data_IF_896163002127
#
_entry.id   IF_896163002127
#
_cell.length_a   1.000
_cell.length_b   1.000
_cell.length_c   1.000
_cell.angle_alpha   90.00
_cell.angle_beta   90.00
_cell.angle_gamma   90.00
#
_symmetry.space_group_name_H-M   'P 1'
#
loop_
_entity.id
_entity.type
_entity.pdbx_description
1 polymer ?
#
# COMPACT_ATOMS: atom_id res chain seq x y z
N UNK A 1 24.87 -11.06 -7.15
CA UNK A 1 24.45 -10.62 -5.37
C UNK A 1 24.07 -9.37 -5.27
N UNK A 2 22.36 -9.49 -4.73
CA UNK A 2 22.13 -8.03 -4.79
C UNK A 2 22.74 -7.50 -3.69
N UNK A 3 23.61 -6.74 -3.16
CA UNK A 3 23.78 -6.28 -1.91
C UNK A 3 22.46 -5.63 -1.16
N UNK A 4 22.36 -6.15 -0.02
CA UNK A 4 21.43 -5.24 1.29
C UNK A 4 21.43 -3.71 0.99
N UNK A 5 20.43 -2.99 0.72
CA UNK A 5 20.26 -1.73 1.20
C UNK A 5 20.53 -1.15 2.41
N UNK A 6 20.19 -1.84 3.25
CA UNK A 6 20.77 -1.66 4.43
C UNK A 6 22.07 -1.09 5.37
N UNK A 7 22.99 -1.61 4.81
CA UNK A 7 24.62 -1.76 4.85
C UNK A 7 24.73 -0.30 4.57
N UNK A 8 24.31 0.46 3.21
CA UNK A 8 24.43 2.14 2.59
C UNK A 8 23.08 2.95 3.24
N UNK A 9 22.70 3.00 4.29
CA UNK A 9 21.39 4.02 4.55
C UNK A 9 20.99 3.69 5.54
N UNK A 10 20.99 4.27 6.90
CA UNK A 10 20.25 4.60 7.93
C UNK A 10 18.42 4.27 7.92
N UNK A 11 18.20 4.44 6.71
CA UNK A 11 16.61 4.32 6.16
C UNK A 11 16.37 4.29 4.71
N UNK A 12 15.49 3.99 4.39
CA UNK A 12 14.96 3.27 3.09
C UNK A 12 13.47 3.50 2.80
N UNK A 13 12.88 4.05 2.45
CA UNK A 13 11.34 4.51 1.80
C UNK A 13 11.06 2.68 1.39
N UNK A 14 9.75 2.32 2.10
CA UNK A 14 9.14 0.55 1.71
C UNK A 14 7.85 1.30 0.70
N UNK A 15 7.72 2.14 0.52
CA UNK A 15 6.39 2.56 -0.49
C UNK A 15 6.70 3.70 -1.46
N UNK A 16 5.46 3.72 -2.45
CA UNK A 16 5.04 4.93 -2.47
C UNK A 16 4.99 6.19 -1.43
N UNK A 17 5.10 7.76 -2.24
CA UNK A 17 4.82 8.60 -1.10
C UNK A 17 3.31 8.23 -0.10
N UNK A 18 3.21 8.41 1.05
CA UNK A 18 1.97 8.42 1.99
C UNK A 18 1.07 9.65 2.31
N UNK A 19 -0.27 9.67 2.13
CA UNK A 19 -0.93 10.72 1.92
C UNK A 19 -2.02 10.65 2.74
N UNK A 20 -2.71 11.38 3.20
CA UNK A 20 -4.06 11.47 4.52
C UNK A 20 -5.50 10.94 3.77
N UNK A 21 -5.05 9.72 3.09
CA UNK A 21 -6.16 8.66 2.70
C UNK A 21 -5.94 7.51 3.61
N UNK A 22 -6.83 6.61 3.71
CA UNK A 22 -7.21 5.02 4.16
C UNK A 22 -6.82 4.36 3.27
N UNK A 23 -6.50 4.92 2.08
CA UNK A 23 -5.74 3.26 1.18
C UNK A 23 -4.36 3.59 0.63
N UNK A 24 -4.09 5.13 1.37
CA UNK A 24 -2.51 5.10 1.77
C UNK A 24 -1.96 4.13 2.93
N UNK A 25 -2.83 4.67 4.19
CA UNK A 25 -2.43 3.67 5.33
C UNK A 25 -2.58 2.71 5.38
N UNK A 26 -3.91 1.95 4.97
CA UNK A 26 -3.98 0.48 4.38
C UNK A 26 -3.28 -0.20 3.90
N UNK A 27 -2.20 0.33 2.93
CA UNK A 27 -1.20 -0.29 2.60
C UNK A 27 0.04 -0.93 3.42
N UNK A 28 0.05 0.06 3.92
CA UNK A 28 1.86 -0.05 4.89
C UNK A 28 1.40 -1.74 5.72
N UNK A 29 0.70 -1.86 6.24
CA UNK A 29 0.06 -2.80 6.77
C UNK A 29 0.79 -4.32 6.19
N UNK A 30 0.91 -4.57 5.24
CA UNK A 30 1.22 -5.88 4.48
C UNK A 30 2.78 -5.29 4.60
N UNK A 31 3.04 -4.28 4.01
CA UNK A 31 4.47 -4.01 3.76
C UNK A 31 5.27 -4.30 4.90
N UNK A 32 5.01 -3.48 6.40
CA UNK A 32 5.35 -3.90 7.58
C UNK A 32 5.40 -4.69 7.99
N UNK A 33 4.65 -5.88 7.76
CA UNK A 33 4.50 -7.44 8.44
C UNK A 33 5.27 -8.43 7.63
N UNK A 34 5.74 -7.79 6.36
CA UNK A 34 6.58 -8.21 5.44
C UNK A 34 8.25 -8.06 6.10
N UNK A 35 8.28 -6.71 6.24
CA UNK A 35 9.39 -6.18 6.84
C UNK A 35 9.83 -7.02 7.83
N UNK A 36 9.01 -6.75 8.97
CA UNK A 36 9.21 -7.14 10.25
C UNK A 36 9.68 -9.35 10.30
N UNK A 37 8.64 -9.72 9.34
CA UNK A 37 9.35 -10.92 9.38
C UNK A 37 10.56 -11.43 8.53
N UNK A 38 11.20 -10.76 7.82
CA UNK A 38 12.63 -11.02 7.48
C UNK A 38 13.64 -10.16 8.25
N UNK A 39 13.00 -9.66 9.28
CA UNK A 39 13.99 -8.70 10.87
C UNK A 39 14.47 -7.67 9.81
N UNK A 40 14.04 -7.02 9.15
CA UNK A 40 14.34 -5.81 8.45
C UNK A 40 14.38 -4.56 9.54
N UNK A 41 13.41 -4.28 10.63
CA UNK A 41 13.29 -3.42 11.27
C UNK A 41 14.69 -3.42 11.96
N UNK A 42 14.98 -2.35 12.01
CA UNK A 42 16.29 -1.62 12.41
C UNK A 42 17.42 -2.63 12.59
N UNK A 43 17.24 -3.49 11.49
CA UNK A 43 18.97 -4.06 11.20
C UNK A 43 19.73 -3.65 11.19
N UNK A 44 20.92 -4.20 11.55
CA UNK A 44 22.45 -3.89 11.60
C UNK A 44 22.26 -3.73 9.72
N UNK A 45 22.98 -1.99 9.94
CA UNK A 45 23.45 -1.56 8.71
C UNK A 45 24.59 -0.49 8.94
N UNK A 46 24.29 0.59 7.34
CA UNK A 46 25.13 1.74 7.89
C UNK A 46 26.29 1.72 8.97
N UNK A 47 25.54 3.23 9.65
CA UNK A 47 26.27 3.33 10.81
C UNK A 47 25.94 2.50 12.24
N UNK A 48 25.49 1.67 12.29
CA UNK A 48 24.83 1.05 13.25
C UNK A 48 23.45 0.08 13.02
N UNK A 49 22.13 1.15 12.55
CA UNK A 49 21.27 0.39 12.55
C UNK A 49 20.21 0.87 11.31
N UNK A 50 19.75 0.44 9.97
CA UNK A 50 18.54 0.79 9.12
C UNK A 50 17.17 0.45 9.33
N UNK A 51 16.30 1.16 8.86
CA UNK A 51 15.13 1.32 9.38
C UNK A 51 14.11 1.51 8.19
N UNK A 52 12.92 0.27 8.09
CA UNK A 52 12.25 0.63 6.64
C UNK A 52 11.35 2.10 7.13
N UNK A 53 11.38 2.87 6.39
CA UNK A 53 10.93 4.05 6.13
C UNK A 53 9.06 3.99 5.59
N UNK A 54 7.66 4.13 6.50
CA UNK A 54 6.72 4.02 5.91
C UNK A 54 6.13 5.61 5.56
N UNK A 55 7.22 6.19 5.21
CA UNK A 55 7.26 7.81 5.08
C UNK A 55 6.70 8.83 5.93
N UNK A 56 6.41 10.22 5.10
CA UNK A 56 6.21 11.01 6.74
C UNK A 56 4.49 10.81 7.33
N UNK A 57 4.47 11.01 8.33
CA UNK A 57 3.05 11.52 8.88
C UNK A 57 2.23 12.34 7.93
N UNK A 58 1.40 12.17 7.41
CA UNK A 58 0.59 13.48 6.97
C UNK A 58 -0.77 14.09 7.38
N UNK A 59 -0.34 14.60 9.12
CA UNK A 59 -1.27 15.14 9.90
C UNK A 59 -1.19 16.45 9.87
N UNK A 60 -2.19 17.11 10.90
CA UNK A 60 -2.07 18.29 10.79
C UNK A 60 -2.99 19.28 9.80
N UNK A 61 -1.87 20.47 9.29
CA UNK A 61 -1.97 21.51 8.40
C UNK A 61 -1.52 20.99 7.44
N UNK A 62 -1.81 20.55 5.88
CA UNK A 62 -1.14 20.05 4.63
C UNK A 62 -1.71 21.03 3.59
N UNK A 63 -0.63 20.96 2.35
CA UNK A 63 -1.21 20.69 0.85
C UNK A 63 -2.00 19.49 0.42
N UNK A 64 -2.18 20.30 -0.98
CA UNK A 64 -2.45 18.54 -1.36
C UNK A 64 -1.20 17.86 -1.88
N UNK A 65 -1.39 17.39 -2.71
CA UNK A 65 -0.09 16.07 -2.98
C UNK A 65 0.37 16.76 -4.34
N UNK A 66 1.39 16.80 -4.33
CA UNK A 66 2.52 17.19 -5.44
C UNK A 66 2.18 18.95 -5.52
N UNK A 67 1.64 19.56 -4.95
CA UNK A 67 1.30 21.30 -4.78
C UNK A 67 2.69 21.78 -3.93
N UNK A 68 3.13 22.73 -4.14
CA UNK A 68 4.33 23.62 -3.53
C UNK A 68 4.00 24.37 -2.75
N UNK A 69 2.99 24.99 -3.18
CA UNK A 69 2.39 26.26 -2.07
C UNK A 69 0.91 25.90 -2.11
N UNK A 70 0.13 26.34 -1.41
CA UNK A 70 -1.24 26.31 -1.29
C UNK A 70 -2.38 25.70 -2.18
N UNK A 71 -3.52 25.35 -1.89
CA UNK A 71 -4.28 25.65 -1.00
C UNK A 71 -4.14 24.89 0.35
N UNK A 72 -3.89 25.41 1.50
CA UNK A 72 -3.90 24.41 2.73
C UNK A 72 -5.36 24.20 3.80
N UNK A 73 -5.00 22.73 3.54
CA UNK A 73 -6.23 22.16 4.53
C UNK A 73 -5.67 21.29 5.53
N UNK A 74 -6.68 21.10 6.50
CA UNK A 74 -6.59 19.81 7.47
C UNK A 74 -6.18 18.83 6.86
N UNK A 75 -5.57 17.73 7.29
CA UNK A 75 -5.98 16.08 6.95
C UNK A 75 -7.10 15.69 7.08
N UNK A 76 -7.62 14.88 6.26
CA UNK A 76 -8.31 14.06 5.63
C UNK A 76 -8.87 12.79 6.63
N UNK A 77 -7.67 12.37 7.18
CA UNK A 77 -7.35 11.15 7.87
C UNK A 77 -8.23 11.62 9.05
N UNK A 78 -9.84 10.92 9.62
CA UNK A 78 -10.48 10.87 11.20
C UNK A 78 -9.50 10.41 12.19
N UNK A 79 -9.73 10.90 13.25
CA UNK A 79 -8.95 10.78 14.20
C UNK A 79 -8.91 8.84 14.62
N UNK A 80 -9.44 7.95 14.93
CA UNK A 80 -9.55 7.27 14.52
C UNK A 80 -8.22 6.70 13.34
N UNK A 81 -8.50 7.14 12.10
CA UNK A 81 -7.29 6.57 11.12
C UNK A 81 -5.58 7.34 11.76
N UNK A 82 -5.96 8.39 12.37
CA UNK A 82 -4.76 9.18 12.60
C UNK A 82 -3.88 7.92 13.94
N UNK A 83 -4.87 7.65 14.66
CA UNK A 83 -4.30 7.11 15.46
C UNK A 83 -3.81 5.79 15.11
N UNK A 84 -4.42 4.51 14.10
CA UNK A 84 -4.26 3.74 13.57
C UNK A 84 -2.72 3.88 12.89
N UNK A 85 -2.82 5.29 11.80
CA UNK A 85 -0.86 5.37 10.99
C UNK A 85 -0.22 5.45 12.52
N UNK A 86 0.12 6.77 13.88
CA UNK A 86 0.86 6.73 14.43
C UNK A 86 1.41 5.16 15.16
N UNK A 87 -0.15 4.37 15.44
CA UNK A 87 0.28 3.28 16.44
C UNK A 87 0.73 2.07 15.37
N UNK A 88 0.75 1.85 13.74
CA UNK A 88 1.29 1.11 13.21
C UNK A 88 3.05 1.73 13.19
N UNK A 89 2.90 3.34 12.73
CA UNK A 89 4.32 3.75 12.70
C UNK A 89 5.36 3.37 13.46
N UNK A 90 4.63 3.36 14.93
CA UNK A 90 5.33 2.90 16.14
C UNK A 90 5.57 1.54 16.32
N UNK A 91 4.96 0.81 16.29
CA UNK A 91 4.91 -0.85 16.03
C UNK A 91 5.83 -1.28 15.40
N UNK A 92 5.56 -0.76 13.67
CA UNK A 92 7.21 -1.14 12.99
C UNK A 92 8.14 -0.28 13.14
N UNK A 93 8.33 0.18 13.68
CA UNK A 93 9.48 1.49 14.10
C UNK A 93 9.78 2.74 12.96
N UNK A 94 9.15 3.15 12.24
CA UNK A 94 9.47 3.84 11.57
C UNK A 94 9.53 5.18 11.79
N UNK A 95 11.00 5.75 10.91
CA UNK A 95 11.03 7.01 11.14
C UNK A 95 10.12 8.25 11.76
N UNK A 96 9.69 8.72 12.60
CA UNK A 96 8.76 9.37 12.36
C UNK A 96 8.90 11.32 12.25
N UNK A 97 8.48 11.32 10.34
CA UNK A 97 8.54 12.47 10.59
C UNK A 97 6.71 12.89 10.23
N UNK A 98 7.22 14.26 10.86
CA UNK A 98 5.84 15.48 11.09
C UNK A 98 5.57 16.09 9.43
N UNK A 99 4.57 15.51 8.55
CA UNK A 99 4.83 16.58 7.48
C UNK A 99 3.57 17.58 7.41
N UNK A 100 3.01 17.89 8.60
CA UNK A 100 2.35 18.83 8.35
C UNK A 100 2.97 20.56 9.33
N UNK A 101 2.28 21.53 8.84
CA UNK A 101 2.73 22.92 9.16
C UNK A 101 2.48 22.93 10.94
N UNK A 102 3.70 22.97 11.80
CA UNK A 102 3.44 22.65 13.30
C UNK A 102 3.75 24.58 13.83
N UNK A 103 3.18 25.49 12.76
CA UNK A 103 2.45 26.74 13.61
C UNK A 103 1.13 26.84 13.80
N UNK A 104 0.71 26.09 13.03
CA UNK A 104 -0.79 25.84 12.92
C UNK A 104 -1.49 24.28 13.64
N UNK A 105 -0.38 23.74 14.47
CA UNK A 105 -0.37 22.99 15.23
C UNK A 105 -2.19 22.86 16.60
N UNK A 106 -2.88 21.94 16.12
CA UNK A 106 -4.07 21.66 17.27
C UNK A 106 -3.83 20.86 18.42
N UNK A 107 -4.25 20.89 19.53
CA UNK A 107 -4.00 20.14 21.02
C UNK A 107 -4.26 18.32 20.42
N UNK A 108 -4.96 18.29 19.64
CA UNK A 108 -5.22 16.73 19.68
C UNK A 108 -4.43 16.13 18.50
N UNK A 109 -3.60 16.65 17.62
CA UNK A 109 -2.52 16.50 17.04
C UNK A 109 -1.70 16.41 17.46
N UNK A 110 -1.33 17.11 18.33
CA UNK A 110 0.26 17.50 19.12
C UNK A 110 -0.27 16.55 20.46
N UNK A 111 -1.01 15.92 21.04
CA UNK A 111 -1.28 14.72 21.57
C UNK A 111 -0.57 13.28 21.17
N UNK A 112 -1.69 13.54 19.52
CA UNK A 112 -1.28 12.76 19.15
C UNK A 112 0.56 12.10 19.01
N UNK A 113 1.11 13.18 18.36
CA UNK A 113 2.53 13.08 18.16
C UNK A 113 3.51 13.47 18.88
N UNK A 114 3.17 13.42 20.24
CA UNK A 114 4.04 13.76 21.55
C UNK A 114 3.39 12.64 22.32
N UNK A 115 2.59 11.28 21.88
CA UNK A 115 2.25 10.36 23.00
C UNK A 115 3.75 9.58 23.28
N UNK A 116 3.43 9.56 24.64
CA UNK A 116 4.83 8.84 25.34
C UNK A 116 4.87 7.85 25.19
N UNK A 117 3.89 6.87 24.91
CA UNK A 117 4.15 5.18 25.34
C UNK A 117 4.47 4.97 23.59
N UNK A 118 3.59 5.97 22.79
CA UNK A 118 4.02 5.17 20.96
C UNK A 118 5.67 6.01 20.95
N UNK A 119 5.88 6.95 21.49
CA UNK A 119 7.56 7.18 21.45
C UNK A 119 8.25 6.42 22.01
N UNK A 120 7.79 5.50 23.53
CA UNK A 120 8.73 4.52 24.02
C UNK A 120 8.33 3.31 23.22
N UNK A 121 7.55 3.02 22.67
CA UNK A 121 7.56 2.07 21.36
C UNK A 121 8.55 2.08 20.55
N UNK A 122 8.03 3.17 19.55
CA UNK A 122 8.85 3.25 18.26
C UNK A 122 10.75 3.20 18.69
N UNK A 123 10.51 4.22 19.57
CA UNK A 123 12.47 4.01 20.13
C UNK A 123 12.89 2.96 20.80
N UNK A 124 12.39 2.25 21.72
CA UNK A 124 12.71 1.18 22.41
C UNK A 124 12.72 0.14 22.67
N UNK A 125 10.89 -0.29 21.88
CA UNK A 125 10.70 -1.49 22.20
C UNK A 125 11.59 -2.55 20.95
N UNK A 126 11.99 -4.30 21.17
CA UNK A 126 12.03 -5.06 20.45
C UNK A 126 11.05 -6.09 20.15
N UNK A 127 11.19 -6.97 19.29
CA UNK A 127 11.04 -8.34 18.93
C UNK A 127 9.19 -7.77 18.01
N UNK A 128 8.97 -6.63 17.49
CA UNK A 128 8.09 -5.98 16.75
C UNK A 128 7.93 -6.75 15.77
N UNK A 129 6.36 -7.52 15.29
CA UNK A 129 6.25 -7.92 14.45
C UNK A 129 4.66 -8.11 14.94
N UNK A 130 4.18 -8.40 13.24
CA UNK A 130 2.99 -9.05 13.12
C UNK A 130 2.43 -9.83 14.09
N UNK A 131 1.04 -9.85 15.15
CA UNK A 131 0.52 -11.01 16.12
C UNK A 131 -0.60 -12.01 15.61
N UNK A 132 -0.48 -12.80 14.93
CA UNK A 132 -1.30 -13.73 14.18
C UNK A 132 -2.47 -14.10 14.63
N UNK A 133 -2.88 -14.35 15.90
CA UNK A 133 -3.53 -14.90 16.66
C UNK A 133 -4.80 -14.05 17.39
N UNK A 134 -5.42 -13.43 16.08
CA UNK A 134 -6.64 -12.72 16.83
C UNK A 134 -7.84 -13.49 16.35
N UNK A 135 -9.05 -13.05 16.61
CA UNK A 135 -10.04 -13.58 16.15
C UNK A 135 -11.06 -12.56 16.50
N UNK A 136 -12.59 -12.37 15.62
CA UNK A 136 -14.09 -11.34 16.21
C UNK A 136 -14.81 -12.87 16.55
N UNK A 137 -15.21 -12.02 17.63
CA UNK A 137 -16.42 -12.94 18.26
C UNK A 137 -17.38 -12.19 17.39
N UNK A 138 -18.11 -13.61 16.81
CA UNK A 138 -19.52 -13.02 16.08
C UNK A 138 -20.90 -13.61 17.28
N UNK A 139 -21.33 -12.77 17.89
CA UNK A 139 -22.50 -12.80 18.23
C UNK A 139 -23.20 -14.35 17.56
N UNK A 140 -23.05 -15.49 17.69
CA UNK A 140 -23.51 -16.46 17.23
C UNK A 140 -25.10 -16.82 18.22
N UNK A 141 -26.39 -16.69 17.54
CA UNK A 141 -27.51 -17.63 17.91
C UNK A 141 -27.05 -18.98 17.73
N UNK A 142 -27.02 -19.74 18.94
CA UNK A 142 -26.86 -21.09 19.11
C UNK A 142 -27.04 -21.87 18.34
N UNK A 143 -25.95 -22.61 18.06
CA UNK A 143 -25.70 -24.03 17.45
C UNK A 143 -24.62 -24.85 17.54
N UNK A 144 -24.49 -25.63 18.65
CA UNK A 144 -23.50 -26.72 18.98
C UNK A 144 -22.74 -27.37 17.41
N UNK A 145 -21.43 -27.15 17.23
CA UNK A 145 -20.37 -28.17 16.42
C UNK A 145 -19.13 -27.87 16.55
N UNK A 146 -18.41 -28.89 16.97
CA UNK A 146 -16.87 -28.72 16.95
C UNK A 146 -16.67 -29.08 15.94
N UNK A 147 -16.13 -28.08 14.84
CA UNK A 147 -15.45 -28.13 13.96
C UNK A 147 -14.09 -27.46 13.93
N UNK A 148 -12.96 -28.56 13.90
CA UNK A 148 -11.61 -28.32 13.83
C UNK A 148 -11.67 -27.32 12.57
N UNK A 149 -11.48 -26.20 12.24
CA UNK A 149 -11.02 -25.09 11.26
C UNK A 149 -9.74 -25.48 10.25
N UNK A 150 -9.82 -26.55 9.52
CA UNK A 150 -8.87 -26.25 9.12
C UNK A 150 -8.49 -25.32 7.92
N UNK A 151 -7.52 -23.98 8.19
CA UNK A 151 -7.68 -22.96 7.32
C UNK A 151 -8.01 -23.96 5.54
N UNK A 152 -8.90 -23.67 5.16
CA UNK A 152 -9.15 -23.51 3.43
C UNK A 152 -9.80 -22.20 3.48
N UNK A 153 -9.08 -21.22 2.64
CA UNK A 153 -10.02 -19.94 2.20
C UNK A 153 -11.19 -20.33 1.30
N UNK A 154 -12.14 -19.92 1.60
CA UNK A 154 -13.89 -20.21 0.94
C UNK A 154 -13.39 -18.72 0.18
N UNK A 155 -13.44 -18.97 -1.20
CA UNK A 155 -13.44 -17.87 -2.24
C UNK A 155 -14.55 -17.13 -2.51
N UNK A 156 -14.28 -16.15 -1.78
CA UNK A 156 -15.37 -14.99 -2.02
C UNK A 156 -15.06 -14.44 -3.39
N UNK A 157 -16.61 -14.88 -4.01
CA UNK A 157 -16.61 -14.21 -5.66
C UNK A 157 -15.70 -13.64 -6.54
N UNK A 158 -14.50 -13.92 -7.62
CA UNK A 158 -13.45 -12.84 -8.15
C UNK A 158 -14.44 -11.85 -8.27
N UNK A 159 -14.46 -10.40 -7.95
CA UNK A 159 -14.59 -9.37 -8.67
C UNK A 159 -13.76 -9.16 -9.80
N UNK A 160 -13.84 -8.69 -10.73
CA UNK A 160 -13.02 -8.80 -12.07
C UNK A 160 -11.58 -8.35 -12.04
N UNK A 161 -10.52 -9.04 -12.23
CA UNK A 161 -9.43 -8.52 -11.90
C UNK A 161 -9.03 -6.79 -12.54
N UNK A 162 -8.56 -5.72 -11.89
CA UNK A 162 -8.79 -4.30 -12.36
C UNK A 162 -7.04 -4.60 -12.77
N UNK A 163 -6.88 -4.60 -14.23
CA UNK A 163 -5.81 -4.27 -14.97
C UNK A 163 -5.39 -2.98 -15.18
N UNK A 164 -4.31 -2.05 -14.86
CA UNK A 164 -3.90 -0.53 -15.79
C UNK A 164 -2.38 -0.91 -16.14
N UNK A 165 -2.30 0.52 -17.29
CA UNK A 165 -1.30 0.53 -17.87
C UNK A 165 -0.30 1.69 -17.31
N UNK A 166 0.98 1.05 -17.32
CA UNK A 166 2.54 1.66 -15.79
C UNK A 166 3.24 1.67 -17.30
N UNK A 167 4.51 2.02 -16.75
CA UNK A 167 5.38 2.50 -17.26
C UNK A 167 7.01 1.93 -16.96
N UNK A 168 7.46 0.78 -17.82
CA UNK A 168 8.85 0.45 -17.06
C UNK A 168 10.13 0.33 -18.14
N UNK A 169 11.31 -0.12 -17.86
CA UNK A 169 12.24 -0.50 -18.40
C UNK A 169 11.88 -1.66 -19.57
N UNK A 170 12.55 -1.19 -20.99
CA UNK A 170 11.59 -2.06 -22.24
C UNK A 170 12.60 -3.48 -21.89
N UNK A 171 13.37 -3.72 -21.08
CA UNK A 171 14.56 -4.75 -20.94
C UNK A 171 13.16 -6.21 -19.69
N UNK A 172 12.30 -5.94 -19.26
CA UNK A 172 11.01 -6.10 -18.26
C UNK A 172 10.61 -7.08 -18.98
N UNK A 173 10.67 -8.64 -18.94
CA UNK A 173 9.72 -9.65 -19.43
C UNK A 173 8.35 -8.96 -19.73
N UNK A 174 7.96 -7.89 -18.41
CA UNK A 174 6.40 -7.82 -18.53
C UNK A 174 5.94 -6.58 -19.55
N UNK A 175 6.95 -5.82 -19.91
CA UNK A 175 6.35 -4.91 -20.74
C UNK A 175 6.32 -5.37 -22.53
N UNK A 176 6.80 -6.98 -22.57
CA UNK A 176 6.49 -7.33 -24.35
C UNK A 176 5.07 -7.30 -24.11
N UNK A 177 4.60 -8.74 -25.27
CA UNK A 177 3.41 -9.22 -25.70
C UNK A 177 2.35 -7.86 -26.53
N UNK A 178 2.94 -6.85 -26.50
CA UNK A 178 2.49 -6.31 -27.80
C UNK A 178 2.09 -6.46 -28.70
N UNK A 179 0.88 -6.35 -29.94
CA UNK A 179 1.36 -7.13 -31.47
C UNK A 179 0.49 -5.98 -32.09
N UNK A 180 0.61 -5.59 -33.35
CA UNK A 180 -0.16 -5.22 -34.11
C UNK A 180 -0.80 -6.09 -34.90
N UNK A 181 -2.51 -6.00 -34.76
CA UNK A 181 -3.59 -6.67 -35.28
C UNK A 181 -3.45 -5.88 -36.65
N UNK A 182 -3.83 -6.31 -37.78
CA UNK A 182 -3.87 -5.84 -39.60
C UNK A 182 -5.25 -6.99 -39.79
N UNK A 183 -6.55 -6.32 -40.05
CA UNK A 183 -7.62 -6.70 -39.72
C UNK A 183 -8.61 -6.08 -41.33
N UNK A 184 -8.24 -6.79 -42.22
CA UNK A 184 -8.93 -5.90 -43.70
C UNK A 184 -10.07 -5.46 -43.52
N UNK A 185 -10.20 -4.01 -43.63
CA UNK A 185 -11.68 -3.44 -43.25
C UNK A 185 -11.22 -2.08 -42.20
N UNK A 186 -10.82 -2.91 -41.41
CA UNK A 186 -10.97 -1.84 -39.90
C UNK A 186 -9.54 -1.24 -39.65
N UNK A 187 -9.23 -0.33 -39.06
CA UNK A 187 -7.94 0.79 -38.20
C UNK A 187 -7.36 -0.08 -37.66
N UNK A 188 -6.48 -0.26 -38.08
CA UNK A 188 -5.01 -0.61 -37.13
C UNK A 188 -5.67 -0.29 -35.61
N UNK A 189 -4.78 -2.17 -35.33
CA UNK A 189 -4.78 -1.71 -33.87
C UNK A 189 -3.73 -2.91 -32.93
N UNK A 190 -3.28 -1.83 -31.57
CA UNK A 190 -2.18 -2.54 -30.89
C UNK A 190 -3.21 -3.50 -29.68
N UNK A 191 -2.41 -4.24 -29.98
CA UNK A 191 -3.38 -5.32 -28.80
C UNK A 191 -2.23 -5.88 -27.77
N UNK A 192 -2.62 -6.07 -26.55
CA UNK A 192 -1.46 -6.66 -25.61
C UNK A 192 -2.62 -7.92 -25.14
N UNK A 193 -1.69 -8.98 -25.74
CA UNK A 193 -1.91 -10.32 -25.33
C UNK A 193 -0.92 -11.57 -24.84
N UNK A 194 -1.75 -11.93 -23.44
CA UNK A 194 -0.73 -12.64 -22.66
C UNK A 194 -0.95 -14.29 -23.17
N UNK A 195 -0.22 -15.18 -24.04
CA UNK A 195 -0.08 -16.29 -23.86
C UNK A 195 -0.12 -17.22 -22.67
N UNK A 196 -1.10 -17.56 -22.23
CA UNK A 196 -1.63 -18.08 -21.07
C UNK A 196 -2.78 -19.57 -21.34
N UNK A 197 -2.44 -20.48 -21.27
CA UNK A 197 -2.92 -21.83 -21.44
C UNK A 197 -4.31 -21.78 -20.69
N UNK A 198 -5.51 -20.98 -20.59
CA UNK A 198 -6.63 -21.43 -20.25
C UNK A 198 -7.46 -20.64 -20.81
N UNK A 199 -9.29 -20.73 -21.02
CA UNK A 199 -10.02 -20.67 -22.06
C UNK A 199 -10.54 -19.28 -22.22
N UNK A 200 -9.70 -17.55 -21.57
CA UNK A 200 -10.15 -16.54 -21.06
C UNK A 200 -9.93 -15.55 -22.10
N UNK A 201 -9.75 -15.57 -23.51
CA UNK A 201 -9.80 -14.36 -24.31
C UNK A 201 -10.02 -12.78 -23.80
N UNK A 202 -9.01 -12.26 -23.33
CA UNK A 202 -9.39 -10.89 -23.06
C UNK A 202 -8.03 -10.07 -23.67
N UNK A 203 -7.82 -9.86 -24.82
CA UNK A 203 -7.42 -8.51 -25.29
C UNK A 203 -7.42 -7.20 -24.76
N UNK A 204 -6.53 -6.78 -24.66
CA UNK A 204 -6.36 -5.17 -24.30
C UNK A 204 -6.03 -4.18 -25.78
N UNK A 205 -6.78 -3.69 -26.34
CA UNK A 205 -6.39 -3.42 -27.63
C UNK A 205 -6.73 -1.67 -27.70
N UNK A 206 -5.76 -0.91 -28.22
CA UNK A 206 -5.75 0.63 -28.89
C UNK A 206 -5.85 0.51 -30.23
N UNK A 207 -6.72 1.85 -30.65
CA UNK A 207 -6.46 2.13 -32.38
C UNK A 207 -5.31 2.83 -32.57
N UNK A 208 -4.57 2.21 -33.36
CA UNK A 208 -3.66 3.39 -33.99
C UNK A 208 -3.95 4.38 -34.93
N UNK A 209 -3.05 5.29 -34.59
CA UNK A 209 -3.53 6.38 -35.31
C UNK A 209 -2.46 7.21 -36.04
N UNK A 210 -1.97 7.05 -37.04
CA UNK A 210 -1.16 7.14 -38.25
C UNK A 210 -1.27 8.83 -37.81
N UNK A 211 0.21 9.96 -37.75
CA UNK A 211 0.62 10.60 -37.67
C UNK A 211 1.05 11.84 -38.74
N UNK A 212 -0.89 12.06 -39.57
CA UNK A 212 -0.63 12.68 -41.07
C UNK A 212 -0.14 13.93 -41.18
N UNK A 213 1.23 14.03 -41.38
CA UNK A 213 1.91 15.83 -41.25
C UNK A 213 1.54 16.34 -42.79
N UNK A 214 0.72 17.77 -42.73
CA UNK A 214 0.64 18.15 -43.92
C UNK A 214 2.20 18.65 -43.88
N UNK A 215 2.59 18.67 -46.25
CA UNK A 215 4.04 19.01 -46.37
C UNK A 215 4.78 17.82 -46.06
N UNK A 216 5.31 17.58 -47.22
CA UNK A 216 6.19 16.05 -48.01
C UNK A 216 7.41 16.31 -47.38
N UNK A 217 7.94 17.31 -46.62
CA UNK A 217 9.38 16.78 -45.84
C UNK A 217 8.96 16.84 -44.09
N UNK A 218 10.00 15.85 -43.60
CA UNK A 218 10.28 15.42 -42.07
C UNK A 218 9.16 14.63 -41.69
N UNK A 219 8.47 13.55 -42.24
CA UNK A 219 8.74 12.44 -40.34
C UNK A 219 10.14 12.19 -40.14
N UNK A 220 9.87 12.59 -38.56
CA UNK A 220 11.29 12.45 -37.71
C UNK A 220 11.16 10.58 -37.56
N UNK A 221 12.07 10.58 -38.17
CA UNK A 221 12.49 9.02 -37.92
C UNK A 221 13.25 9.19 -36.33
N UNK A 222 13.08 7.92 -35.69
CA UNK A 222 14.17 8.18 -34.97
C UNK A 222 15.26 7.41 -35.44
N UNK A 223 16.61 7.73 -35.05
CA UNK A 223 18.02 7.06 -35.70
C UNK A 223 17.61 5.54 -36.07
N UNK A 224 16.63 5.08 -36.32
CA UNK A 224 15.94 3.51 -36.08
C UNK A 224 14.80 3.00 -37.24
N UNK A 225 14.49 4.26 -38.07
CA UNK A 225 13.36 4.41 -38.75
C UNK A 225 12.29 3.46 -38.62
N UNK A 226 11.97 3.31 -36.84
CA UNK A 226 10.56 2.85 -36.91
C UNK A 226 9.80 4.21 -36.19
N UNK A 227 8.53 3.18 -37.00
CA UNK A 227 7.01 4.36 -37.18
C UNK A 227 6.39 4.51 -36.07
N UNK A 228 6.46 5.88 -36.20
CA UNK A 228 5.95 7.36 -34.90
C UNK A 228 4.20 7.03 -34.84
N UNK A 229 3.29 6.92 -34.45
CA UNK A 229 2.01 6.81 -33.90
C UNK A 229 1.25 7.24 -32.55
N UNK A 230 -0.28 7.77 -32.59
CA UNK A 230 -1.06 7.70 -31.47
C UNK A 230 -1.81 6.70 -31.29
N UNK A 231 -2.09 6.26 -30.13
CA UNK A 231 -2.92 5.23 -29.66
C UNK A 231 -4.51 6.11 -28.60
N UNK A 232 -5.69 5.49 -29.76
CA UNK A 232 -6.89 6.21 -29.20
C UNK A 232 -7.86 4.90 -28.94
N UNK A 233 -8.82 5.32 -27.94
CA UNK A 233 -9.72 4.45 -27.65
C UNK A 233 -10.97 4.28 -28.05
N UNK A 234 -11.14 5.00 -29.47
CA UNK A 234 -11.97 4.85 -30.11
C UNK A 234 -11.92 5.58 -31.36
N UNK A 235 -12.75 5.38 -32.36
CA UNK A 235 -12.61 5.59 -33.62
C UNK A 235 -12.76 7.09 -34.21
N UNK A 236 -13.82 7.78 -33.43
CA UNK A 236 -13.96 8.85 -32.41
C UNK A 236 -13.31 9.39 -31.84
N UNK A 237 -12.39 8.85 -30.93
CA UNK A 237 -12.16 9.60 -29.65
C UNK A 237 -10.81 10.90 -30.11
N UNK A 238 -11.20 11.57 -29.25
CA UNK A 238 -10.06 12.64 -28.77
C UNK A 238 -10.04 12.90 -27.66
N UNK A 239 -9.83 10.99 -27.31
CA UNK A 239 -8.35 11.13 -26.04
C UNK A 239 -7.42 10.08 -26.59
N UNK A 240 -6.19 10.23 -26.36
CA UNK A 240 -5.01 9.69 -26.76
C UNK A 240 -4.02 9.20 -25.31
N UNK A 241 -3.85 7.85 -25.44
CA UNK A 241 -3.25 7.62 -24.50
C UNK A 241 -1.61 8.35 -24.27
N UNK A 242 -1.46 8.74 -22.96
CA UNK A 242 -0.09 9.80 -22.43
C UNK A 242 0.25 9.46 -21.11
N UNK A 243 1.56 9.18 -21.63
CA UNK A 243 2.68 8.61 -20.87
C UNK A 243 3.39 9.87 -20.06
N UNK A 244 2.90 11.32 -19.69
CA UNK A 244 3.34 12.46 -19.21
C UNK A 244 3.55 12.05 -17.59
N UNK A 245 4.73 12.44 -17.16
CA UNK A 245 4.56 12.38 -15.91
C UNK A 245 3.58 13.41 -14.87
N UNK A 246 2.75 12.79 -14.25
CA UNK A 246 1.67 14.22 -13.76
C UNK A 246 0.48 13.19 -13.03
N UNK A 247 0.67 13.76 -11.89
CA UNK A 247 -0.06 13.74 -10.53
C UNK A 247 -0.42 12.25 -10.14
N UNK A 248 -0.94 12.40 -9.06
CA UNK A 248 -1.30 11.35 -8.03
C UNK A 248 -2.95 11.08 -8.47
N UNK A 249 -3.28 9.16 -8.57
CA UNK A 249 -4.46 8.86 -9.24
C UNK A 249 -5.25 8.95 -8.15
N UNK A 250 -6.81 9.29 -7.92
CA UNK A 250 -7.50 9.82 -7.09
C UNK A 250 -7.97 8.38 -7.00
N UNK A 251 -8.60 7.71 -5.86
CA UNK A 251 -9.28 6.81 -5.69
C UNK A 251 -10.97 6.58 -6.66
N UNK A 252 -11.12 7.15 -7.35
CA UNK A 252 -12.06 7.33 -8.67
C UNK A 252 -11.75 6.74 -9.68
N UNK A 253 -10.27 7.11 -10.61
CA UNK A 253 -9.76 6.74 -11.37
C UNK A 253 -8.76 5.21 -11.46
N UNK A 254 -8.96 4.57 -10.72
CA UNK A 254 -8.94 2.98 -10.50
C UNK A 254 -9.90 2.17 -11.46
N UNK A 255 -10.24 2.93 -12.73
CA UNK A 255 -10.78 2.63 -14.15
C UNK A 255 -9.70 3.17 -15.31
N UNK A 256 -9.34 2.27 -16.24
CA UNK A 256 -8.94 2.67 -17.09
C UNK A 256 -7.71 3.62 -17.30
N UNK A 257 -6.82 3.73 -18.74
CA UNK A 257 -6.16 3.18 -19.18
C UNK A 257 -6.00 5.43 -19.21
N UNK A 258 -4.62 5.71 -19.00
CA UNK A 258 -4.37 7.21 -18.90
C UNK A 258 -4.83 7.70 -20.45
N UNK A 259 -5.83 8.10 -20.37
CA UNK A 259 -6.24 8.75 -22.12
C UNK A 259 -6.66 10.63 -21.23
N UNK A 260 -5.76 10.97 -22.34
CA UNK A 260 -6.16 12.83 -22.39
C UNK A 260 -6.44 13.31 -23.38
N UNK A 261 -6.88 14.38 -23.60
CA UNK A 261 -7.13 14.92 -24.84
C UNK A 261 -5.87 14.73 -25.58
N UNK A 262 -6.17 14.54 -26.99
CA UNK A 262 -5.02 14.35 -27.89
C UNK A 262 -4.51 15.59 -28.33
N UNK A 263 -3.02 15.38 -28.01
CA UNK A 263 -2.30 16.79 -28.16
C UNK A 263 -0.95 16.05 -29.07
N UNK A 264 -0.48 16.98 -29.85
CA UNK A 264 0.70 17.29 -30.37
C UNK A 264 1.89 16.85 -30.03
N UNK A 265 2.26 16.03 -28.84
CA UNK A 265 2.97 16.05 -27.66
C UNK A 265 4.14 14.59 -27.10
N UNK A 266 5.28 14.62 -27.48
CA UNK A 266 6.08 13.30 -27.39
C UNK A 266 5.37 12.91 -25.92
N UNK A 267 4.78 12.96 -25.21
CA UNK A 267 4.18 12.05 -24.34
C UNK A 267 3.20 11.38 -24.85
N UNK A 268 2.26 11.42 -25.84
CA UNK A 268 1.71 10.97 -26.68
C UNK A 268 2.14 10.12 -27.65
N UNK A 269 3.28 10.05 -27.68
CA UNK A 269 3.70 9.34 -28.99
C UNK A 269 4.52 7.64 -28.90
N UNK A 270 4.11 7.10 -29.02
CA UNK A 270 4.70 5.78 -29.18
C UNK A 270 4.91 4.91 -30.83
N UNK A 271 5.88 3.70 -30.01
CA UNK A 271 6.03 3.29 -31.38
C UNK A 271 6.44 1.56 -30.87
N UNK A 272 6.34 0.57 -32.10
CA UNK A 272 5.95 -0.52 -31.31
C UNK A 272 7.39 -1.32 -32.22
N UNK A 273 8.43 -1.91 -31.42
CA UNK A 273 9.35 -2.83 -31.10
C UNK A 273 8.79 -4.12 -31.94
N UNK A 274 9.81 -5.14 -33.07
CA UNK A 274 10.04 -6.32 -32.90
C UNK A 274 9.57 -6.96 -31.84
N UNK A 275 10.08 -7.02 -30.91
CA UNK A 275 10.15 -7.68 -29.89
C UNK A 275 8.92 -8.08 -28.65
N UNK A 276 8.21 -7.17 -29.03
CA UNK A 276 6.60 -6.47 -29.03
C UNK A 276 6.65 -6.24 -27.54
N UNK A 277 7.59 -4.61 -27.74
CA UNK A 277 7.47 -3.73 -26.81
C UNK A 277 6.83 -2.56 -27.26
N UNK A 278 6.19 -2.15 -26.61
CA UNK A 278 5.45 -0.57 -26.71
C UNK A 278 6.34 0.66 -25.87
N UNK A 279 6.97 1.41 -26.80
CA UNK A 279 7.88 2.39 -25.93
C UNK A 279 7.45 3.38 -26.45
N UNK A 280 7.87 4.93 -25.60
CA UNK A 280 6.86 6.04 -25.58
C UNK A 280 8.06 6.81 -25.50
N UNK A 281 8.02 8.00 -26.68
CA UNK A 281 9.21 8.84 -27.15
C UNK A 281 9.28 9.98 -26.59
N UNK A 282 8.70 10.12 -25.49
CA UNK A 282 9.42 11.64 -24.45
C UNK A 282 10.29 10.86 -23.19
N UNK A 283 9.84 9.07 -22.75
CA UNK A 283 10.41 8.74 -21.55
C UNK A 283 11.41 7.82 -21.99
N UNK A 284 11.72 7.04 -23.49
CA UNK A 284 12.09 6.14 -23.64
C UNK A 284 11.43 4.83 -22.91
N UNK A 285 10.92 4.90 -22.04
CA UNK A 285 10.19 3.76 -21.02
C UNK A 285 9.13 3.08 -22.00
N UNK A 286 8.81 1.69 -21.52
CA UNK A 286 7.63 0.81 -22.61
C UNK A 286 6.41 0.73 -21.34
N UNK A 287 5.17 0.31 -22.16
CA UNK A 287 4.06 0.28 -21.83
C UNK A 287 4.41 -1.43 -20.86
N UNK A 288 3.67 -1.29 -19.87
CA UNK A 288 3.59 -2.64 -18.99
C UNK A 288 2.21 -3.11 -18.73
N UNK A 289 1.29 -3.65 -18.78
CA UNK A 289 -0.05 -3.86 -18.20
C UNK A 289 0.04 -4.49 -16.91
N UNK A 290 0.10 -4.31 -16.30
CA UNK A 290 0.10 -4.36 -15.09
C UNK A 290 -1.79 -5.17 -14.26
N UNK A 291 -1.79 -6.42 -14.20
CA UNK A 291 -2.66 -6.96 -13.10
C UNK A 291 -2.13 -6.86 -11.66
N UNK A 292 -2.68 -5.34 -10.83
CA UNK A 292 -3.24 -5.82 -9.84
C UNK A 292 -3.74 -6.94 -9.62
N UNK A 293 -2.91 -7.76 -8.96
CA UNK A 293 -3.54 -8.59 -7.62
C UNK A 293 -2.78 -7.75 -6.50
N UNK A 294 -4.21 -6.11 -6.83
CA UNK A 294 -4.49 -5.71 -5.52
C UNK A 294 -4.39 -6.97 -4.05
N UNK A 295 -4.01 -7.17 -3.78
CA UNK A 295 -4.41 -7.80 -2.41
C UNK A 295 -5.20 -6.88 -2.06
N UNK A 296 -6.61 -6.24 -2.02
CA UNK A 296 -7.60 -5.80 -1.99
C UNK A 296 -8.34 -6.49 -0.37
N UNK A 297 -7.34 -7.27 0.06
CA UNK A 297 -7.27 -7.71 1.53
C UNK A 297 -6.61 -7.00 2.18
N UNK A 298 -6.19 -5.76 2.00
CA UNK A 298 -6.06 -4.78 3.57
C UNK A 298 -6.96 -4.26 4.28
N UNK A 299 -8.03 -5.61 4.15
CA UNK A 299 -8.88 -5.68 5.16
C UNK A 299 -9.20 -6.88 5.88
N UNK A 300 -10.19 -7.00 7.05
CA UNK A 300 -10.22 -7.66 8.52
C UNK A 300 -9.55 -6.68 9.24
N UNK A 301 -9.15 -7.87 10.82
CA UNK A 301 -8.50 -7.43 11.65
C UNK A 301 -7.20 -7.84 11.38
N UNK A 302 -6.15 -6.90 12.21
CA UNK A 302 -5.24 -7.16 11.73
C UNK A 302 -4.27 -6.81 13.86
N UNK A 303 -3.21 -7.88 13.67
CA UNK A 303 -2.71 -7.11 15.37
C UNK A 303 -0.81 -6.89 15.67
N UNK A 304 -0.67 -6.20 16.18
CA UNK A 304 0.88 -6.63 16.47
C UNK A 304 1.44 -6.20 17.71
N UNK A 305 2.71 -6.99 18.15
CA UNK A 305 3.44 -6.91 19.40
C UNK A 305 4.84 -6.43 19.18
N UNK A 306 5.34 -6.48 20.82
CA UNK A 306 6.38 -5.88 21.02
C UNK A 306 6.32 -5.94 22.59
N UNK A 307 8.02 -5.94 22.66
CA UNK A 307 8.70 -5.97 23.93
C UNK A 307 8.83 -4.96 23.95
N UNK A 308 8.90 -3.66 25.49
CA UNK A 308 9.38 -2.90 26.03
C UNK A 308 10.48 -3.44 26.73
N UNK A 309 11.54 -1.93 26.82
CA UNK A 309 12.72 -2.49 27.60
C UNK A 309 12.62 -2.93 28.84
N UNK A 310 11.82 -2.29 29.88
CA UNK A 310 11.32 -3.17 31.41
C UNK A 310 10.99 -4.26 31.00
N UNK A 311 10.21 -4.71 30.12
CA UNK A 311 9.61 -6.22 29.75
C UNK A 311 8.21 -6.17 29.83
N UNK A 312 7.67 -4.88 29.88
CA UNK A 312 6.04 -4.63 29.29
C UNK A 312 5.79 -5.47 27.98
N UNK A 313 4.46 -5.78 27.81
CA UNK A 313 4.44 -6.47 26.26
C UNK A 313 3.37 -5.12 25.86
N UNK A 314 3.60 -4.95 24.86
CA UNK A 314 2.75 -4.04 23.51
C UNK A 314 2.03 -4.56 22.90
N UNK A 315 0.77 -4.70 23.11
CA UNK A 315 0.03 -5.48 21.40
C UNK A 315 -1.04 -4.24 21.36
N UNK A 316 -1.23 -4.41 20.12
CA UNK A 316 -2.00 -3.48 19.04
C UNK A 316 -2.85 -4.16 18.50
N UNK A 317 -4.44 -3.87 18.32
CA UNK A 317 -5.22 -4.02 17.51
C UNK A 317 -5.54 -3.81 16.58
N UNK A 318 -5.91 -3.84 15.46
CA UNK A 318 -6.24 -2.99 14.36
C UNK A 318 -7.26 -3.53 13.65
N UNK A 319 -8.83 -2.52 13.58
CA UNK A 319 -9.76 -2.65 12.66
C UNK A 319 -10.05 -2.19 11.13
N UNK A 320 -9.49 -3.02 10.13
CA UNK A 320 -8.96 -2.43 8.69
C UNK A 320 -10.51 -2.60 8.31
N UNK A 321 -11.49 -2.96 8.85
CA UNK A 321 -12.99 -3.02 7.81
C UNK A 321 -13.57 -1.60 7.83
N UNK A 322 -14.55 -1.20 7.04
CA UNK A 322 -15.52 -0.07 7.29
C UNK A 322 -16.61 -0.25 8.33
N UNK A 323 -16.86 -1.35 9.61
CA UNK A 323 -17.61 -1.54 10.13
C UNK A 323 -16.62 -1.69 11.37
N UNK A 324 -17.50 -1.52 12.87
CA UNK A 324 -16.67 -1.75 14.26
C UNK A 324 -17.04 -3.06 14.18
N UNK A 325 -15.89 -3.42 14.56
CA UNK A 325 -15.17 -4.90 15.33
C UNK A 325 -15.23 -5.00 16.31
N UNK A 326 -15.41 -6.46 17.11
CA UNK A 326 -14.79 -6.70 18.16
C UNK A 326 -13.74 -7.33 17.60
N UNK A 327 -12.47 -7.37 18.69
CA UNK A 327 -10.90 -7.80 18.42
C UNK A 327 -10.59 -8.63 19.52
N UNK A 328 -10.32 -9.97 19.40
CA UNK A 328 -9.89 -10.86 20.74
C UNK A 328 -8.81 -11.24 20.30
N UNK A 329 -7.44 -11.43 21.23
CA UNK A 329 -6.52 -12.39 21.72
C UNK A 329 -6.86 -13.42 22.45
N UNK A 330 -6.32 -14.75 23.17
CA UNK A 330 -6.08 -15.59 23.84
C UNK A 330 -4.85 -15.02 24.67
N UNK A 331 -4.72 -15.32 25.94
CA UNK A 331 -3.62 -14.72 26.47
C UNK A 331 -2.78 -16.14 26.58
N UNK A 332 -2.62 -17.37 26.59
CA UNK A 332 -2.06 -18.34 25.78
C UNK A 332 -1.45 -18.28 24.59
N UNK A 333 -1.98 -18.20 23.57
CA UNK A 333 -1.57 -17.59 22.49
C UNK A 333 -0.03 -16.48 22.24
N UNK A 334 -0.39 -15.79 23.40
CA UNK A 334 0.66 -14.45 23.36
C UNK A 334 1.95 -14.93 24.36
N UNK A 335 1.62 -15.97 24.80
CA UNK A 335 2.22 -16.58 26.12
C UNK A 335 3.37 -17.77 25.19
N UNK A 336 2.94 -18.57 24.51
CA UNK A 336 3.13 -19.42 22.92
C UNK A 336 4.20 -18.58 22.27
N UNK A 337 3.43 -17.42 21.92
CA UNK A 337 4.19 -16.80 20.85
C UNK A 337 5.38 -16.26 21.24
N UNK A 338 5.55 -15.68 22.34
CA UNK A 338 6.55 -14.78 22.75
C UNK A 338 7.38 -15.67 24.21
N UNK A 339 6.79 -17.00 24.47
CA UNK A 339 7.91 -17.40 25.08
C UNK A 339 7.15 -17.66 26.55
N UNK A 340 6.97 -18.76 27.34
CA UNK A 340 6.59 -18.47 28.62
C UNK A 340 7.23 -18.00 30.03
N UNK A 341 8.32 -17.54 29.53
CA UNK A 341 9.24 -16.69 30.56
C UNK A 341 8.87 -15.46 30.84
N UNK A 342 8.05 -14.38 29.97
CA UNK A 342 7.66 -13.43 30.03
C UNK A 342 6.54 -13.09 30.82
N UNK A 343 5.82 -14.28 31.34
CA UNK A 343 5.08 -14.04 32.41
C UNK A 343 4.94 -14.63 33.26
N UNK A 344 5.64 -13.79 34.55
CA UNK A 344 5.72 -14.50 35.76
C UNK A 344 4.53 -14.75 36.53
N UNK A 345 4.72 -15.63 37.28
CA UNK A 345 3.41 -16.17 38.15
C UNK A 345 3.24 -14.59 38.71
N UNK A 346 1.57 -14.41 39.05
CA UNK A 346 1.08 -13.36 39.67
C UNK A 346 0.52 -12.62 38.66
N UNK A 347 -0.60 -12.53 37.90
CA UNK A 347 -1.79 -11.47 37.58
C UNK A 347 -0.74 -9.92 36.65
N UNK A 348 -1.19 -10.76 35.14
CA UNK A 348 -0.72 -9.21 34.49
C UNK A 348 -1.73 -7.90 34.34
N UNK A 349 -1.21 -7.16 35.09
CA UNK A 349 -1.88 -5.68 34.40
C UNK A 349 -1.96 -5.01 33.12
N UNK A 350 -3.01 -4.91 32.61
CA UNK A 350 -3.39 -4.06 31.24
C UNK A 350 -3.96 -3.01 31.43
N UNK A 351 -3.01 -2.21 30.53
CA UNK A 351 -3.54 -0.67 30.62
C UNK A 351 -4.52 -0.17 28.69
N UNK A 352 -5.25 0.31 28.49
CA UNK A 352 -5.42 0.16 27.30
C UNK A 352 -5.04 1.95 26.65
N UNK A 353 -4.13 2.32 25.99
CA UNK A 353 -3.41 3.40 25.87
C UNK A 353 -4.48 4.81 25.78
N UNK A 354 -5.15 4.82 24.62
CA UNK A 354 -6.11 5.42 23.78
C UNK A 354 -7.34 5.89 24.76
N UNK A 355 -7.97 5.16 25.79
CA UNK A 355 -8.33 5.58 26.80
C UNK A 355 -8.25 5.96 27.99
N UNK A 356 -7.01 5.26 28.43
CA UNK A 356 -6.63 5.62 29.36
C UNK A 356 -7.38 4.91 30.51
N UNK A 357 -7.87 3.88 30.13
CA UNK A 357 -8.19 2.90 30.79
C UNK A 357 -7.94 1.69 31.71
N UNK A 358 -7.14 1.80 32.98
CA UNK A 358 -6.84 0.22 33.24
C UNK A 358 -7.79 -0.73 33.64
N UNK A 359 -7.45 -2.28 32.89
CA UNK A 359 -8.31 -2.94 32.07
C UNK A 359 -7.91 -4.22 33.56
N UNK A 360 -9.31 -4.41 33.91
CA UNK A 360 -8.49 -6.08 34.77
C UNK A 360 -7.93 -6.91 34.37
N UNK A 361 -7.21 -7.54 35.09
CA UNK A 361 -5.88 -8.62 34.68
C UNK A 361 -6.88 -9.67 33.45
N UNK A 362 -6.31 -10.19 32.13
CA UNK A 362 -7.03 -10.30 31.61
C UNK A 362 -6.80 -12.06 31.95
N UNK A 363 -7.90 -12.97 32.20
CA UNK A 363 -7.74 -14.36 33.21
C UNK A 363 -7.49 -14.80 32.14
N UNK A 364 -7.81 -14.52 30.59
CA UNK A 364 -7.64 -15.89 29.68
C UNK A 364 -7.58 -15.03 28.29
N UNK A 365 -8.43 -13.85 28.18
CA UNK A 365 -8.39 -12.89 26.64
C UNK A 365 -8.60 -11.48 27.20
N UNK A 366 -8.04 -11.00 26.21
CA UNK A 366 -7.61 -9.45 26.04
C UNK A 366 -8.39 -9.33 24.48
N UNK A 367 -9.29 -8.31 24.87
CA UNK A 367 -10.42 -7.74 24.09
C UNK A 367 -10.89 -6.49 24.08
N UNK A 368 -10.98 -5.71 22.53
CA UNK A 368 -11.64 -4.66 22.27
C UNK A 368 -12.67 -4.35 21.45
N UNK A 369 -13.82 -3.38 21.47
CA UNK A 369 -14.65 -2.96 20.48
C UNK A 369 -13.59 -2.08 19.94
N UNK A 370 -13.31 -2.20 18.29
CA UNK A 370 -12.69 -1.29 17.69
C UNK A 370 -13.54 -0.86 16.45
N UNK A 371 -13.61 0.53 16.45
CA UNK A 371 -14.16 1.45 15.38
C UNK A 371 -13.72 1.25 13.90
N UNK A 372 -14.13 1.23 13.20
CA UNK A 372 -13.88 1.47 11.40
C UNK A 372 -12.45 2.03 11.29
N UNK A 373 -11.53 1.50 10.70
CA UNK A 373 -10.28 2.42 10.72
C UNK A 373 -9.36 2.27 11.78
N UNK A 374 -10.00 1.94 12.89
CA UNK A 374 -9.24 2.46 14.49
C UNK A 374 -8.34 1.80 14.85
N UNK A 375 -7.68 1.80 16.09
CA UNK A 375 -7.00 0.66 16.58
C UNK A 375 -7.25 0.81 18.01
N UNK A 376 -6.95 -0.61 18.62
CA UNK A 376 -6.63 -0.30 20.40
C UNK A 376 -5.25 -0.81 21.03
N UNK A 377 -4.34 0.04 21.49
CA UNK A 377 -2.89 -0.17 21.99
C UNK A 377 -3.33 -0.29 23.79
N UNK A 378 -2.64 -1.59 23.89
CA UNK A 378 -2.71 -2.15 25.40
C UNK A 378 -1.19 -2.03 25.36
N UNK A 379 -0.83 -1.49 26.96
CA UNK A 379 0.69 -2.26 27.67
C UNK A 379 0.34 -3.27 28.51
N UNK A 380 0.73 -4.47 28.96
CA UNK A 380 0.87 -5.13 29.49
C UNK A 380 2.03 -5.78 30.83
N UNK A 381 1.56 -5.34 31.81
CA UNK A 381 2.95 -5.92 32.60
C UNK A 381 2.35 -7.47 33.51
N UNK A 382 3.09 -8.88 33.16
CA UNK A 382 3.51 -9.71 32.97
C UNK A 382 4.94 -10.12 33.55
#
# INVERSE_FOLDING_TARGET
MSETIDKYVNMYRVTADDWDTWSDVASHFNISRDFASVRKIGAEGFRGRSWPDLDMLPLGWLTDPGVRQGPHRKCYLTLDEQKTQMTLWSMAKSPLMFGGDLRNLDGTTLSLISNPILLEINSYSSNNSEFPHVYTIKKHLRKKNHIFFKFKEKMYQQKPEKKFLDLTSCNNEKAKCWNATLQTGNPDQICWDLKMRRSDKFSYCLLKRNVLFSSDKDVIYDQEHREIFRLVASQRGDNCLDASPGRKRIASDIQDIRLTSCKWHTSQMWSLNDDGTLVNSYSNMCAKVNSNKVSTTSGGIKSWIATGRKGEIYLAFFNLNPTATHITAKVSDLQDFMGSSFFRQGSCNCTQVWSGKNMQPPKTTISAFVNSHGCALFVLNC
#
